data_IF_868951248324
#
_entry.id   IF_868951248324
#
_cell.length_a   1.000
_cell.length_b   1.000
_cell.length_c   1.000
_cell.angle_alpha   90.00
_cell.angle_beta   90.00
_cell.angle_gamma   90.00
#
_symmetry.space_group_name_H-M   'P 1'
#
loop_
_entity.id
_entity.type
_entity.pdbx_description
1 polymer ?
#
# COMPACT_ATOMS: atom_id res chain seq x y z
N UNK A 1 1.02 -23.81 -14.07
CA UNK A 1 2.06 -22.12 -13.98
C UNK A 1 1.39 -21.18 -14.47
N UNK A 2 0.79 -21.42 -15.96
CA UNK A 2 -0.77 -20.58 -16.46
C UNK A 2 -1.89 -19.99 -15.39
N UNK A 3 -2.00 -20.42 -14.76
CA UNK A 3 -2.75 -20.20 -13.85
C UNK A 3 -1.99 -19.49 -12.92
N UNK A 4 -1.34 -19.58 -12.03
CA UNK A 4 -0.47 -18.94 -11.39
C UNK A 4 -0.63 -17.74 -11.65
N UNK A 5 0.49 -17.74 -12.94
CA UNK A 5 0.85 -15.97 -13.45
C UNK A 5 -0.49 -15.42 -13.83
N UNK A 6 -1.77 -16.41 -14.29
CA UNK A 6 -2.83 -15.13 -14.33
C UNK A 6 -3.43 -14.39 -13.07
N UNK A 7 -3.36 -15.26 -11.94
CA UNK A 7 -3.44 -15.00 -10.81
C UNK A 7 -2.85 -14.23 -10.02
N UNK A 8 -1.79 -13.90 -10.14
CA UNK A 8 -0.37 -13.22 -9.63
C UNK A 8 -1.00 -12.13 -10.29
N UNK A 9 -1.19 -11.59 -12.08
CA UNK A 9 -1.68 -10.51 -12.51
C UNK A 9 -3.02 -10.05 -12.30
N UNK A 10 -3.66 -10.27 -11.65
CA UNK A 10 -5.23 -10.28 -10.91
C UNK A 10 -5.05 -9.65 -10.09
N UNK A 11 -4.00 -9.97 -8.96
CA UNK A 11 -4.00 -9.32 -7.85
C UNK A 11 -2.86 -8.41 -7.75
N UNK A 12 -1.85 -8.00 -8.40
CA UNK A 12 -1.15 -6.70 -9.41
C UNK A 12 -2.10 -5.54 -9.46
N UNK A 13 -3.20 -6.30 -10.76
CA UNK A 13 -4.18 -5.07 -10.61
C UNK A 13 -5.14 -4.22 -9.33
N UNK A 14 -5.62 -5.55 -8.75
CA UNK A 14 -6.31 -5.28 -7.19
C UNK A 14 -5.33 -4.60 -6.22
N UNK A 15 -4.25 -4.81 -5.96
CA UNK A 15 -2.54 -4.05 -4.82
C UNK A 15 -2.09 -3.18 -5.23
N UNK A 16 -2.86 -2.07 -5.58
CA UNK A 16 -1.60 -0.63 -6.24
C UNK A 16 -1.01 -0.34 -4.92
N UNK A 17 -1.42 -0.41 -3.88
CA UNK A 17 -0.23 0.05 -2.48
C UNK A 17 0.81 -1.18 -2.51
N UNK A 18 0.75 -2.41 -2.41
CA UNK A 18 1.83 -3.23 -2.79
C UNK A 18 2.73 -2.68 -3.82
N UNK A 19 2.17 -2.99 -5.34
CA UNK A 19 3.23 -2.46 -6.31
C UNK A 19 4.01 -1.53 -5.80
N UNK A 20 3.14 0.05 -4.91
CA UNK A 20 4.01 0.94 -5.04
C UNK A 20 4.79 0.63 -4.06
N UNK A 21 5.12 0.04 -2.83
CA UNK A 21 5.74 -0.24 -1.80
C UNK A 21 6.95 -1.90 -1.56
N UNK A 22 6.70 -2.16 -3.15
CA UNK A 22 7.48 -3.41 -3.01
C UNK A 22 9.12 -3.00 -3.06
N UNK A 23 9.26 -1.92 -3.85
CA UNK A 23 10.48 -2.06 -4.44
C UNK A 23 10.62 -0.03 -4.81
N UNK A 24 10.54 0.65 -3.67
CA UNK A 24 10.36 1.92 -3.82
C UNK A 24 11.63 2.81 -4.13
N UNK A 25 11.58 3.97 -5.01
CA UNK A 25 12.96 4.24 -4.90
C UNK A 25 13.16 5.70 -4.33
N UNK A 26 14.35 5.49 -4.44
CA UNK A 26 15.25 6.04 -2.66
C UNK A 26 15.35 5.67 -1.25
N UNK A 27 13.96 4.50 -1.42
CA UNK A 27 13.40 3.77 -0.29
C UNK A 27 12.40 4.93 0.65
N UNK A 28 11.61 5.67 -0.34
CA UNK A 28 10.86 6.44 -0.25
C UNK A 28 9.61 6.10 -0.41
N UNK A 29 8.82 6.85 -0.44
CA UNK A 29 6.89 6.82 -0.52
C UNK A 29 6.48 8.10 -0.48
N UNK A 30 5.70 8.39 -1.64
CA UNK A 30 5.01 9.79 -1.07
C UNK A 30 3.56 9.29 -0.90
N UNK A 31 2.78 9.42 0.39
CA UNK A 31 1.43 9.00 0.40
C UNK A 31 0.87 10.34 0.90
N UNK A 32 -0.19 10.46 0.08
CA UNK A 32 -1.19 11.69 -0.41
C UNK A 32 -2.54 11.11 -0.98
N UNK A 33 -3.46 11.93 -0.46
CA UNK A 33 -4.83 11.39 -1.00
C UNK A 33 -5.86 12.85 -0.60
N UNK A 34 -6.18 13.58 -2.58
CA UNK A 34 -7.04 14.01 -2.56
C UNK A 34 -6.70 15.83 -2.15
N UNK A 35 -4.82 16.06 -2.52
CA UNK A 35 -4.47 17.41 -1.51
C UNK A 35 -3.88 16.91 -0.51
N UNK A 36 -3.90 16.07 0.47
CA UNK A 36 -4.05 16.12 1.34
C UNK A 36 -2.30 14.88 1.88
N UNK A 37 -1.46 15.65 2.51
CA UNK A 37 -0.31 14.12 3.02
C UNK A 37 -0.42 13.29 4.24
N UNK A 38 -0.07 12.48 4.25
CA UNK A 38 -0.37 11.83 5.25
C UNK A 38 0.75 12.04 6.48
N UNK A 39 0.77 11.93 8.02
CA UNK A 39 1.20 12.00 8.71
C UNK A 39 2.12 11.19 9.19
N UNK A 40 2.21 9.99 8.75
CA UNK A 40 3.03 9.15 8.56
C UNK A 40 4.55 9.82 8.58
N UNK A 41 5.61 8.78 9.61
CA UNK A 41 6.96 9.38 8.90
C UNK A 41 7.66 8.07 8.42
N UNK A 42 7.06 6.87 8.40
CA UNK A 42 7.57 5.92 8.22
C UNK A 42 6.43 4.97 8.27
N UNK A 43 7.21 4.46 7.04
CA UNK A 43 6.20 2.47 7.26
C UNK A 43 7.16 1.34 6.98
N UNK A 44 6.95 -0.29 7.23
CA UNK A 44 7.01 -1.15 7.52
C UNK A 44 7.60 -1.71 6.04
N UNK A 45 8.28 -2.62 5.58
CA UNK A 45 8.43 -2.92 4.26
C UNK A 45 7.38 -4.61 4.14
N UNK A 46 7.77 -4.88 5.36
CA UNK A 46 6.88 -6.12 5.52
C UNK A 46 5.24 -6.06 6.02
N UNK A 47 4.62 -6.19 5.00
CA UNK A 47 3.24 -5.82 4.63
C UNK A 47 3.19 -4.11 4.35
N UNK A 48 3.67 -4.04 3.83
CA UNK A 48 4.10 -2.25 3.40
C UNK A 48 2.72 -1.94 2.16
N UNK A 49 2.06 -2.63 1.65
CA UNK A 49 1.29 -2.18 0.62
C UNK A 49 -0.33 -2.30 1.62
N UNK A 50 -0.71 -2.72 2.77
CA UNK A 50 -1.14 -2.62 3.54
C UNK A 50 -1.36 -1.46 4.64
N UNK A 51 0.08 -1.21 5.27
CA UNK A 51 0.66 -0.25 6.17
C UNK A 51 0.65 1.33 5.35
N UNK A 52 0.91 1.36 4.12
CA UNK A 52 0.37 2.24 3.13
C UNK A 52 -0.95 2.81 2.87
N UNK A 53 -2.11 2.07 2.82
CA UNK A 53 -3.23 2.15 3.30
C UNK A 53 -4.16 2.32 4.07
N UNK A 54 -3.63 1.75 5.78
CA UNK A 54 -3.93 2.51 6.95
C UNK A 54 -3.23 4.45 7.14
N UNK A 55 -1.85 4.15 6.56
CA UNK A 55 -1.30 5.24 6.41
C UNK A 55 -2.32 6.74 5.95
N UNK A 56 -2.89 6.39 4.57
CA UNK A 56 -3.54 7.28 3.83
C UNK A 56 -4.52 7.38 4.54
N UNK A 57 -5.00 6.66 6.01
CA UNK A 57 -6.67 7.36 6.65
C UNK A 57 -5.33 8.50 7.79
N UNK A 58 -4.45 8.62 8.12
CA UNK A 58 -3.29 9.07 8.97
C UNK A 58 -2.99 10.58 8.51
N UNK A 59 -4.37 11.16 7.89
CA UNK A 59 -3.53 12.39 7.09
C UNK A 59 -4.53 13.50 7.91
N UNK A 60 -4.03 14.61 7.00
CA UNK A 60 -4.35 15.78 7.58
C UNK A 60 -5.87 16.18 7.65
N UNK A 61 -6.65 16.59 8.75
CA UNK A 61 -8.46 16.78 8.75
C UNK A 61 -9.18 17.08 7.55
N UNK A 62 -9.47 16.59 7.20
CA UNK A 62 -10.79 16.96 6.06
C UNK A 62 -12.26 17.47 6.87
N UNK A 63 -12.68 18.80 6.41
CA UNK A 63 -14.25 18.97 6.44
C UNK A 63 -15.38 18.23 5.54
N UNK A 64 -14.89 17.69 4.63
CA UNK A 64 -15.20 17.15 3.21
C UNK A 64 -15.09 15.44 3.95
N UNK A 65 -16.04 14.81 3.14
CA UNK A 65 -15.63 13.30 3.24
C UNK A 65 -14.88 13.05 2.02
N UNK A 66 -13.13 12.65 2.14
CA UNK A 66 -12.33 12.28 1.78
C UNK A 66 -11.68 10.98 1.38
N UNK A 67 -13.45 9.92 1.46
CA UNK A 67 -12.62 8.55 1.55
C UNK A 67 -12.92 8.16 0.22
N UNK A 68 -11.89 8.64 -0.83
CA UNK A 68 -11.73 8.29 -2.38
C UNK A 68 -13.01 7.67 -2.62
N UNK A 69 -12.70 7.01 -4.14
CA UNK A 69 -14.43 6.52 -4.76
C UNK A 69 -14.41 5.00 -3.84
N UNK A 70 -15.78 4.60 -4.19
CA UNK A 70 -16.34 3.60 -3.91
C UNK A 70 -17.22 2.95 -4.91
N UNK A 71 -16.84 1.24 -4.74
CA UNK A 71 -17.65 0.13 -5.11
C UNK A 71 -18.51 -0.45 -4.42
N UNK A 72 -19.54 -0.17 -4.76
CA UNK A 72 -20.92 -1.06 -4.25
C UNK A 72 -21.20 -0.57 -2.77
N UNK A 73 -20.83 0.89 -2.39
CA UNK A 73 -20.88 1.61 -0.72
C UNK A 73 -19.57 1.34 -0.32
N UNK A 74 -18.51 0.25 -0.75
CA UNK A 74 -17.20 0.50 -0.27
C UNK A 74 -15.70 1.22 -0.64
N UNK A 75 -15.46 1.81 0.27
CA UNK A 75 -14.37 2.27 -0.35
C UNK A 75 -13.31 1.69 -0.96
N UNK A 76 -12.88 2.33 -1.79
CA UNK A 76 -11.94 1.51 -2.87
C UNK A 76 -10.27 1.61 -1.78
N UNK A 77 -10.41 2.17 -0.93
CA UNK A 77 -8.64 1.76 0.22
C UNK A 77 -9.16 0.22 0.38
N UNK A 78 -10.23 0.03 1.02
CA UNK A 78 -10.51 -1.09 1.85
C UNK A 78 -10.44 -2.14 0.85
N UNK A 79 -11.06 -2.06 -0.42
CA UNK A 79 -10.83 -3.08 -1.13
C UNK A 79 -9.05 -3.23 -1.64
N UNK A 80 -8.36 -2.65 -1.65
CA UNK A 80 -7.04 -2.33 -2.13
C UNK A 80 -5.99 -2.87 -0.58
N UNK A 81 -6.74 -2.68 0.09
CA UNK A 81 -6.11 -2.57 1.84
C UNK A 81 -6.42 -4.49 2.09
N UNK A 82 -7.33 -5.49 1.60
CA UNK A 82 -7.74 -6.45 1.41
C UNK A 82 -6.71 -7.19 0.15
N UNK A 83 -6.71 -6.82 -0.41
CA UNK A 83 -5.92 -7.19 -1.85
C UNK A 83 -4.33 -7.16 -1.46
N UNK A 84 -3.86 -5.59 -0.79
CA UNK A 84 -2.44 -6.07 -0.37
C UNK A 84 -2.28 -6.65 0.57
N UNK A 85 -3.29 -7.14 1.25
CA UNK A 85 -2.87 -8.32 2.80
C UNK A 85 -2.52 -9.52 2.22
N UNK A 86 -3.24 -9.87 0.75
CA UNK A 86 -2.65 -11.38 0.23
C UNK A 86 -0.87 -10.75 -0.72
N UNK A 87 -0.79 -9.73 -1.59
CA UNK A 87 -0.40 -9.40 -2.29
C UNK A 87 1.17 -9.53 -1.32
N UNK A 88 1.16 -8.53 -0.04
CA UNK A 88 1.79 -8.67 0.73
C UNK A 88 2.48 -10.06 1.62
N UNK A 89 2.00 -10.74 2.00
CA UNK A 89 2.02 -11.72 2.36
C UNK A 89 2.87 -12.70 1.28
N UNK A 90 2.86 -12.61 0.23
CA UNK A 90 3.16 -13.39 -1.18
C UNK A 90 4.52 -12.51 -1.42
N UNK A 91 4.82 -11.49 -0.89
CA UNK A 91 6.25 -11.05 -0.96
C UNK A 91 7.15 -11.02 0.06
N UNK A 92 6.30 -11.52 1.11
CA UNK A 92 7.13 -11.07 2.87
C UNK A 92 8.74 -11.89 2.42
N UNK A 93 8.93 -13.33 1.50
CA UNK A 93 10.40 -13.20 1.82
C UNK A 93 11.55 -12.61 1.28
N UNK A 94 11.19 -11.28 0.23
CA UNK A 94 11.59 -10.49 -0.46
C UNK A 94 11.60 -9.00 0.47
N UNK A 95 10.53 -9.26 0.92
CA UNK A 95 10.42 -7.45 1.95
C UNK A 95 11.13 -7.52 2.97
N UNK A 96 11.20 -8.78 3.78
CA UNK A 96 11.40 -8.78 4.83
C UNK A 96 13.26 -9.05 4.91
N UNK A 97 13.70 -9.31 3.38
CA UNK A 97 15.49 -9.16 3.46
C UNK A 97 15.44 -7.85 3.38
N UNK A 98 14.38 -7.23 2.67
CA UNK A 98 14.75 -5.61 2.25
C UNK A 98 14.48 -4.90 3.30
N UNK A 99 14.11 -5.36 4.42
CA UNK A 99 13.38 -4.77 5.92
C UNK A 99 14.97 -5.04 6.75
N UNK A 100 15.71 -5.96 6.87
CA UNK A 100 16.82 -5.85 6.88
C UNK A 100 18.11 -4.94 6.41
N UNK A 101 18.20 -5.05 5.41
CA UNK A 101 18.95 -4.53 4.96
C UNK A 101 18.82 -2.69 4.34
N UNK A 102 17.72 -2.31 4.37
CA UNK A 102 17.36 -1.10 3.69
C UNK A 102 16.57 -0.07 5.36
N UNK A 103 16.10 -1.00 5.92
CA UNK A 103 14.86 -0.77 7.06
C UNK A 103 13.71 -0.09 6.82
N UNK A 104 12.93 0.75 7.09
CA UNK A 104 11.53 1.08 6.69
C UNK A 104 11.68 2.31 6.17
N UNK A 105 10.88 1.91 5.26
CA UNK A 105 9.80 3.16 4.28
C UNK A 105 10.02 4.48 4.72
N UNK A 106 10.83 5.45 4.33
CA UNK A 106 10.31 7.02 4.64
C UNK A 106 9.27 7.60 3.91
N UNK A 107 8.26 7.87 4.32
CA UNK A 107 6.90 8.64 4.15
C UNK A 107 7.30 10.63 3.88
N UNK A 108 6.96 10.92 2.79
CA UNK A 108 6.68 12.27 3.02
C UNK A 108 7.85 12.83 3.26
#
# INVERSE_FOLDING_TARGET
>A
MKILSLAILSLACCSCATVKTISPDNNHVQIEHQGKKSYCEEIPRVYSGFSYNVCLLNGEPSRRENIGSTVGKVPFFVIDAAFSIVADTIVIPYTAVQQIDKGSIKVN
#
